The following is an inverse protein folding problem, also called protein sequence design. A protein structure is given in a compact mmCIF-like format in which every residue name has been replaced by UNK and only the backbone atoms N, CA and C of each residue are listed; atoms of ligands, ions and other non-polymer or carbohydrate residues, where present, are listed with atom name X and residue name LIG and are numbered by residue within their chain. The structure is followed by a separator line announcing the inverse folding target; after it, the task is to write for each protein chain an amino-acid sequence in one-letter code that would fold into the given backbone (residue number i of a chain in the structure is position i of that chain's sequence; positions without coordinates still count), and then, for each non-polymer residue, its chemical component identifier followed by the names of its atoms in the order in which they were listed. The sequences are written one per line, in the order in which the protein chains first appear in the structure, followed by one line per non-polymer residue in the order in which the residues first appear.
data_IF_177973677340
#
_entry.id   IF_177973677340
#
_cell.length_a   1.000
_cell.length_b   1.000
_cell.length_c   1.000
_cell.angle_alpha   90.00
_cell.angle_beta   90.00
_cell.angle_gamma   90.00
#
_symmetry.space_group_name_H-M   'P 1'
#
loop_
_entity.id
_entity.type
_entity.pdbx_description
1 polymer ?
#
# COMPACT_ATOMS: atom_id res chain seq x y z
N UNK A 1 14.89 12.62 1.46
CA UNK A 1 14.08 12.77 0.15
C UNK A 1 13.18 11.55 -0.12
N UNK A 2 11.91 11.20 -0.04
CA UNK A 2 11.49 10.14 -0.05
C UNK A 2 11.91 9.60 -1.54
N UNK A 3 11.83 8.09 -1.77
CA UNK A 3 11.98 7.45 -2.77
C UNK A 3 11.15 7.57 -3.78
N UNK A 4 10.71 7.19 -5.11
CA UNK A 4 10.03 6.93 -5.80
C UNK A 4 9.51 5.80 -5.73
N UNK A 5 8.03 5.84 -5.95
CA UNK A 5 7.16 5.32 -5.47
C UNK A 5 7.34 4.18 -7.11
N UNK A 6 7.37 2.43 -6.63
CA UNK A 6 7.42 1.76 -7.74
C UNK A 6 6.52 0.75 -7.33
N UNK A 7 6.08 -0.36 -8.72
CA UNK A 7 4.70 -0.74 -7.91
C UNK A 7 5.09 -2.50 -7.43
N UNK A 8 6.67 -2.42 -7.78
CA UNK A 8 7.29 -3.99 -6.92
C UNK A 8 7.31 -3.31 -5.82
N UNK A 9 7.36 -2.55 -4.70
CA UNK A 9 7.52 -2.09 -3.82
C UNK A 9 6.43 -2.92 -2.77
N UNK A 10 6.98 -3.48 -1.36
CA UNK A 10 5.90 -3.89 -0.50
C UNK A 10 5.22 -3.29 0.34
N UNK A 11 4.02 -3.80 0.96
CA UNK A 11 3.27 -2.48 1.95
C UNK A 11 3.55 -2.16 3.03
N UNK A 12 5.07 -2.91 3.10
CA UNK A 12 5.36 -2.16 4.80
C UNK A 12 6.35 -1.30 4.29
N UNK A 13 6.96 -1.33 3.27
CA UNK A 13 7.91 -0.43 2.81
C UNK A 13 7.32 1.10 2.61
N UNK A 14 5.83 0.73 1.43
CA UNK A 14 5.14 2.20 1.39
C UNK A 14 4.90 2.71 2.92
N UNK A 15 3.93 2.09 3.51
CA UNK A 15 3.52 2.44 4.61
C UNK A 15 4.41 2.97 5.78
N UNK A 16 5.81 2.63 5.52
CA UNK A 16 7.02 3.10 6.55
C UNK A 16 7.88 4.66 5.59
N UNK A 17 7.23 4.29 4.52
CA UNK A 17 8.01 5.69 3.80
C UNK A 17 7.04 6.71 3.90
N UNK A 18 5.36 6.22 3.15
CA UNK A 18 4.72 7.35 3.43
C UNK A 18 3.73 6.75 4.13
N UNK A 19 3.40 7.24 6.07
CA UNK A 19 2.59 6.74 6.48
C UNK A 19 1.41 7.35 6.37
N UNK A 20 0.52 8.56 5.68
CA UNK A 20 -0.35 8.83 5.25
C UNK A 20 -0.94 7.65 4.06
N UNK A 21 -0.31 6.88 4.29
CA UNK A 21 -1.05 5.60 3.06
C UNK A 21 -1.69 4.56 3.74
N UNK A 22 -1.54 4.49 5.36
CA UNK A 22 -1.43 3.76 6.46
C UNK A 22 -3.36 4.38 6.21
N UNK A 23 -3.69 5.10 5.90
CA UNK A 23 -5.62 5.45 5.94
C UNK A 23 -5.93 4.79 4.63
N UNK A 24 -5.30 5.04 3.64
CA UNK A 24 -5.59 4.26 2.68
C UNK A 24 -5.65 2.70 2.36
N UNK A 25 -4.74 1.94 2.93
CA UNK A 25 -5.07 0.66 3.48
C UNK A 25 -6.22 0.15 4.48
N UNK A 26 -6.59 1.02 5.13
CA UNK A 26 -7.19 0.65 5.84
C UNK A 26 -8.66 0.99 5.28
N UNK A 27 -9.18 2.20 4.55
CA UNK A 27 -10.03 2.74 4.13
C UNK A 27 -10.69 1.74 2.66
N UNK A 28 -9.61 1.10 2.60
CA UNK A 28 -9.78 -0.20 1.20
C UNK A 28 -10.19 -1.82 1.96
N UNK A 29 -10.23 -1.61 3.09
CA UNK A 29 -9.99 -3.10 4.17
C UNK A 29 -9.17 -3.84 4.22
N UNK A 30 -7.96 -3.59 3.80
CA UNK A 30 -6.33 -4.40 3.66
C UNK A 30 -6.17 -4.48 5.26
N UNK A 31 -5.98 -5.59 5.77
CA UNK A 31 -5.55 -6.43 6.50
C UNK A 31 -3.75 -5.93 6.79
N UNK A 32 -3.10 -5.53 6.16
CA UNK A 32 -1.60 -4.91 5.97
C UNK A 32 -1.17 -4.07 7.50
N UNK A 33 -1.52 -3.82 7.81
CA UNK A 33 -0.87 -2.79 8.93
C UNK A 33 -0.99 -3.46 10.07
N UNK A 34 0.57 -3.77 10.66
CA UNK A 34 0.87 -4.93 11.73
C UNK A 34 1.33 -6.31 11.37
N UNK A 35 0.89 -6.70 10.30
CA UNK A 35 0.89 -7.92 9.23
C UNK A 35 2.28 -8.04 9.21
N UNK A 36 3.03 -9.52 9.57
CA UNK A 36 3.89 -9.73 9.59
C UNK A 36 4.24 -9.97 7.93
N UNK A 37 3.48 -10.39 7.05
CA UNK A 37 3.23 -10.84 5.77
C UNK A 37 3.58 -9.36 4.85
N UNK A 38 2.95 -8.26 5.27
CA UNK A 38 3.48 -7.06 4.67
C UNK A 38 4.86 -6.87 4.00
N UNK A 39 5.57 -7.04 4.64
CA UNK A 39 6.88 -6.85 4.21
C UNK A 39 7.35 -7.96 2.92
N UNK A 40 6.11 -8.98 2.28
CA UNK A 40 6.24 -9.63 1.42
C UNK A 40 5.44 -9.21 -0.06
N UNK A 41 4.50 -8.49 0.47
CA UNK A 41 3.09 -8.56 -0.74
C UNK A 41 3.37 -7.27 -1.48
N UNK A 42 3.45 -6.84 -2.32
CA UNK A 42 3.57 -5.89 -3.47
C UNK A 42 1.45 -5.58 -3.10
N UNK A 43 1.47 -4.29 -3.95
CA UNK A 43 0.35 -3.87 -3.75
C UNK A 43 -0.79 -4.76 -4.27
N UNK A 44 -0.05 -5.43 -5.50
CA UNK A 44 -1.06 -5.79 -6.62
C UNK A 44 -1.28 -7.26 -5.92
N UNK A 45 -0.12 -7.92 -4.85
CA UNK A 45 -0.59 -9.16 -4.33
C UNK A 45 -1.41 -9.09 -3.05
N UNK A 46 -1.21 -7.85 -2.23
CA UNK A 46 -2.65 -7.56 -1.34
C UNK A 46 -4.02 -7.32 -2.21
N UNK A 47 -4.17 -6.72 -3.63
CA UNK A 47 -5.42 -6.59 -3.80
C UNK A 47 -5.91 -7.73 -4.86
N UNK A 48 -5.22 -8.56 -4.99
CA UNK A 48 -5.57 -10.01 -5.11
C UNK A 48 -5.80 -10.81 -3.78
N UNK A 49 -5.12 -10.85 -2.97
CA UNK A 49 -5.76 -11.62 -1.81
C UNK A 49 -6.96 -11.29 -1.28
N UNK A 50 -6.87 -9.65 -1.22
CA UNK A 50 -8.65 -9.45 -0.30
C UNK A 50 -9.47 -8.57 -1.44
N UNK A 51 -9.47 -9.36 -2.30
CA UNK A 51 -10.37 -8.44 -3.87
C UNK A 51 -10.90 -7.68 -3.69
N UNK A 52 -10.08 -6.12 -3.53
CA UNK A 52 -9.51 -5.18 -3.68
C UNK A 52 -9.13 -4.30 -5.48
N UNK A 53 -10.30 -3.87 -5.67
CA UNK A 53 -9.31 -2.98 -7.21
C UNK A 53 -7.83 -2.20 -7.23
N UNK A 54 -6.84 -3.18 -7.68
CA UNK A 54 -5.51 -2.63 -7.72
C UNK A 54 -5.36 -1.31 -8.40
N UNK A 55 -6.25 -1.30 -9.66
CA UNK A 55 -5.65 0.27 -9.95
C UNK A 55 -6.10 1.22 -9.51
N UNK A 56 -7.31 1.11 -8.41
CA UNK A 56 -7.57 2.16 -7.39
C UNK A 56 -6.89 2.47 -5.84
N UNK A 57 -6.07 1.15 -5.84
CA UNK A 57 -5.49 1.11 -4.68
C UNK A 57 -4.63 2.16 -5.01
N UNK A 58 -3.62 1.37 -6.06
CA UNK A 58 -2.41 2.59 -6.45
C UNK A 58 -2.70 4.17 -6.33
N UNK A 59 -3.54 4.10 -7.23
CA UNK A 59 -4.32 5.61 -7.27
C UNK A 59 -4.15 6.54 -5.92
N UNK A 60 -4.94 5.85 -5.04
CA UNK A 60 -5.11 6.33 -3.97
C UNK A 60 -3.69 6.21 -2.93
N UNK A 61 -3.01 5.11 -3.15
CA UNK A 61 -1.95 5.31 -2.42
C UNK A 61 -1.02 6.19 -2.88
N UNK A 62 -0.56 5.87 -4.48
CA UNK A 62 0.00 7.58 -4.83
C UNK A 62 -0.09 8.79 -4.65
N UNK A 63 -1.38 9.09 -4.29
CA UNK A 63 -2.18 10.49 -3.87
C UNK A 63 -1.51 10.64 -2.84
N UNK A 64 -1.95 9.65 -2.04
CA UNK A 64 -1.73 10.02 -0.52
C UNK A 64 -0.26 10.18 -0.23
N UNK A 65 0.88 10.06 -1.02
CA UNK A 65 2.14 9.73 -1.22
C UNK A 65 2.58 11.39 -1.34
N UNK A 66 1.76 12.20 -1.75
CA UNK A 66 1.87 13.67 -1.99
C UNK A 66 1.86 14.46 -0.67
N UNK A 67 0.96 14.45 0.46
CA UNK A 67 0.71 15.11 1.55
C UNK A 67 2.31 15.22 2.19
#
# INVERSE_FOLDING_TARGET
MKPKFHDDMTMDAIMREWPDTIRVVLDHGLLCVGCPIASFHTPADAAKEHQVDETRLIHDLVDAMKG
#
